data_IF_721233951962
#
_entry.id   IF_721233951962
#
_cell.length_a   1.000
_cell.length_b   1.000
_cell.length_c   1.000
_cell.angle_alpha   90.00
_cell.angle_beta   90.00
_cell.angle_gamma   90.00
#
_symmetry.space_group_name_H-M   'P 1'
#
loop_
_entity.id
_entity.type
_entity.pdbx_description
1 polymer ?
#
# COMPACT_ATOMS: atom_id res chain seq x y z
N UNK A 1 -18.53 11.26 25.36
CA UNK A 1 -17.69 10.26 25.63
C UNK A 1 -16.33 11.33 26.95
N UNK A 2 -16.57 10.92 28.14
CA UNK A 2 -15.91 11.52 28.95
C UNK A 2 -14.36 10.76 29.02
N UNK A 3 -13.14 11.91 29.24
CA UNK A 3 -12.15 11.70 29.06
C UNK A 3 -11.39 10.67 29.98
N UNK A 4 -12.49 9.50 30.33
CA UNK A 4 -11.54 8.92 31.42
C UNK A 4 -11.42 7.23 30.95
N UNK A 5 -12.40 7.02 29.63
CA UNK A 5 -12.48 5.78 29.13
C UNK A 5 -11.80 5.55 27.75
N UNK A 6 -10.74 6.49 27.28
CA UNK A 6 -10.22 5.91 26.07
C UNK A 6 -8.84 5.13 26.19
N UNK A 7 -9.22 3.93 25.90
CA UNK A 7 -7.98 3.39 25.86
C UNK A 7 -6.53 3.56 25.21
N UNK A 8 -5.16 3.37 25.69
CA UNK A 8 -4.14 3.89 25.69
C UNK A 8 -3.49 3.66 24.22
N UNK A 9 -4.05 2.34 23.98
CA UNK A 9 -3.68 0.88 22.95
C UNK A 9 -4.64 0.00 22.78
N UNK A 10 -4.85 -0.77 21.36
CA UNK A 10 -5.11 -2.01 21.72
C UNK A 10 -4.58 -3.11 20.41
N UNK A 11 -3.60 -4.06 21.17
CA UNK A 11 -3.03 -4.89 19.80
C UNK A 11 -3.25 -6.15 20.28
N UNK A 12 -3.02 -7.07 19.54
CA UNK A 12 -3.19 -8.46 20.15
C UNK A 12 -2.70 -9.44 21.35
N UNK A 13 -1.35 -9.15 21.35
CA UNK A 13 -0.21 -9.17 22.56
C UNK A 13 0.62 -8.50 22.37
N UNK A 14 1.07 -7.70 23.69
CA UNK A 14 1.74 -7.03 24.09
C UNK A 14 3.21 -7.35 24.14
N UNK A 15 3.11 -9.26 24.68
CA UNK A 15 4.10 -9.61 24.66
C UNK A 15 5.35 -9.89 23.60
N UNK A 16 4.94 -9.55 22.26
CA UNK A 16 5.01 -9.78 21.04
C UNK A 16 5.97 -8.34 21.00
N UNK A 17 6.21 -7.52 21.80
CA UNK A 17 6.70 -6.04 21.85
C UNK A 17 8.18 -6.55 21.32
N UNK A 18 9.43 -7.15 21.98
CA UNK A 18 10.88 -7.38 22.18
C UNK A 18 11.11 -8.17 20.23
N UNK A 19 10.28 -9.00 20.07
CA UNK A 19 10.40 -9.50 18.43
C UNK A 19 10.31 -8.29 17.69
N UNK A 20 9.40 -7.39 17.92
CA UNK A 20 8.84 -6.28 17.18
C UNK A 20 9.84 -5.38 16.92
N UNK A 21 10.55 -5.32 18.12
CA UNK A 21 11.63 -4.11 18.21
C UNK A 21 12.77 -4.80 17.43
N UNK A 22 13.06 -6.25 17.47
CA UNK A 22 14.32 -6.59 16.36
C UNK A 22 13.95 -6.57 15.18
N UNK A 23 12.86 -6.89 14.54
CA UNK A 23 12.88 -6.96 13.33
C UNK A 23 12.36 -5.44 12.96
N UNK A 24 12.51 -4.41 13.69
CA UNK A 24 12.19 -2.96 12.87
C UNK A 24 13.92 -2.25 13.40
N UNK A 25 14.66 -2.77 14.22
CA UNK A 25 16.25 -2.59 13.88
C UNK A 25 16.26 -3.06 12.11
N UNK A 26 16.34 -4.66 11.94
CA UNK A 26 16.59 -4.88 10.35
C UNK A 26 15.86 -4.15 9.39
N UNK A 27 14.20 -3.61 9.57
CA UNK A 27 13.61 -2.70 8.46
C UNK A 27 14.21 -1.22 8.68
N UNK A 28 14.89 -0.65 9.62
CA UNK A 28 15.82 0.57 9.74
C UNK A 28 17.20 0.54 8.54
N UNK A 29 17.56 -0.51 8.88
CA UNK A 29 19.17 -0.81 8.01
C UNK A 29 18.66 -0.89 6.75
N UNK A 30 17.41 -0.99 6.10
CA UNK A 30 17.03 -1.47 5.14
C UNK A 30 16.06 -0.26 4.44
N UNK A 31 15.86 1.07 4.82
CA UNK A 31 15.04 1.88 5.03
C UNK A 31 15.52 3.46 4.76
N UNK A 32 16.95 4.00 4.19
CA UNK A 32 17.65 5.10 4.16
C UNK A 32 17.07 6.40 3.87
N UNK A 33 15.78 5.97 3.40
CA UNK A 33 15.10 7.41 3.08
C UNK A 33 14.28 7.91 4.60
N UNK A 34 13.98 7.08 4.61
CA UNK A 34 13.36 7.61 6.63
C UNK A 34 14.61 8.01 7.45
N UNK A 35 15.35 7.06 7.51
CA UNK A 35 16.58 7.00 8.03
C UNK A 35 17.64 8.76 8.26
N UNK A 36 17.73 8.66 6.73
CA UNK A 36 18.03 10.27 6.09
C UNK A 36 17.20 11.13 6.44
N UNK A 37 15.93 11.47 6.75
CA UNK A 37 14.92 12.42 7.32
C UNK A 37 15.43 12.74 8.31
N UNK A 38 15.19 11.29 9.11
CA UNK A 38 15.55 11.67 10.90
C UNK A 38 17.01 12.04 10.72
N UNK A 39 17.99 11.95 10.28
CA UNK A 39 19.23 12.73 10.75
C UNK A 39 18.85 14.23 10.41
N UNK A 40 18.34 14.90 8.89
CA UNK A 40 18.49 16.21 8.61
C UNK A 40 17.30 16.65 9.42
N UNK A 41 15.91 16.29 9.55
CA UNK A 41 15.22 17.09 10.46
C UNK A 41 15.28 16.47 12.24
N UNK A 42 15.33 15.99 12.41
CA UNK A 42 14.93 15.27 13.64
C UNK A 42 15.53 16.10 15.23
N UNK A 43 16.67 16.89 15.13
CA UNK A 43 17.13 18.40 15.72
C UNK A 43 16.20 19.09 15.04
N UNK A 44 15.84 19.34 14.55
CA UNK A 44 14.47 20.34 14.08
C UNK A 44 13.42 20.22 14.48
N UNK A 45 12.77 19.24 14.47
CA UNK A 45 11.27 19.20 14.80
C UNK A 45 10.12 19.41 13.85
N UNK A 46 10.35 19.56 12.69
CA UNK A 46 9.55 20.34 11.86
C UNK A 46 8.37 20.28 12.02
N UNK A 47 7.62 19.05 12.64
CA UNK A 47 6.67 18.48 12.44
C UNK A 47 6.10 18.34 14.30
N UNK A 48 6.62 19.35 14.57
CA UNK A 48 5.63 20.04 16.07
C UNK A 48 4.40 20.49 16.37
N UNK A 49 4.07 20.38 16.28
CA UNK A 49 2.51 20.41 17.09
C UNK A 49 1.23 19.38 16.14
N UNK A 50 2.10 18.91 15.04
CA UNK A 50 1.17 17.77 14.45
C UNK A 50 1.00 16.86 15.04
N UNK A 51 -0.30 16.52 15.24
CA UNK A 51 -1.41 15.12 15.94
C UNK A 51 -1.80 14.44 14.29
N UNK A 52 -0.86 13.34 14.27
CA UNK A 52 -1.07 12.76 13.05
C UNK A 52 -1.91 11.60 12.83
N UNK A 53 -3.22 11.73 12.89
CA UNK A 53 -3.87 10.39 12.71
C UNK A 53 -3.64 9.66 11.51
N UNK A 54 -2.87 7.77 11.79
CA UNK A 54 -2.77 7.22 10.46
C UNK A 54 -3.85 6.05 10.23
N UNK A 55 -3.84 5.78 9.17
CA UNK A 55 -4.33 4.45 8.78
C UNK A 55 -4.03 3.86 7.88
N UNK A 56 -3.16 3.27 8.21
CA UNK A 56 -2.24 2.24 6.93
C UNK A 56 -1.85 1.07 7.59
N UNK A 57 -1.42 -0.09 6.85
CA UNK A 57 -0.92 -1.78 7.36
C UNK A 57 -0.26 -1.15 7.83
N UNK A 58 -0.65 -2.17 9.41
CA UNK A 58 0.20 -2.08 10.58
C UNK A 58 1.69 -3.37 10.71
N UNK A 59 2.32 -2.63 9.72
CA UNK A 59 3.63 -3.50 9.22
C UNK A 59 4.98 -3.11 10.49
N UNK A 60 6.18 -3.58 10.01
CA UNK A 60 7.52 -3.41 10.67
C UNK A 60 7.94 -1.97 9.85
N UNK A 61 7.70 -1.92 8.71
CA UNK A 61 8.14 -1.39 7.85
C UNK A 61 7.32 0.49 8.43
N UNK A 62 6.03 0.22 8.68
CA UNK A 62 4.99 1.23 8.89
C UNK A 62 5.55 1.77 10.06
N UNK A 63 6.24 0.85 11.12
CA UNK A 63 6.41 0.84 12.65
C UNK A 63 7.78 1.96 12.42
N UNK A 64 8.85 1.87 11.64
CA UNK A 64 9.47 2.90 11.09
C UNK A 64 9.34 4.20 10.69
N UNK A 65 8.27 4.10 9.88
CA UNK A 65 7.04 5.56 9.37
C UNK A 65 6.67 5.93 10.93
N UNK A 66 6.34 5.57 11.64
CA UNK A 66 5.39 5.82 12.71
C UNK A 66 6.38 6.66 13.41
N UNK A 67 7.66 6.10 13.84
CA UNK A 67 8.96 6.80 14.29
C UNK A 67 9.38 7.67 13.99
N UNK A 68 9.70 7.11 12.20
CA UNK A 68 10.40 8.91 12.10
C UNK A 68 9.44 9.75 12.35
N UNK A 69 8.06 9.79 11.93
CA UNK A 69 7.08 10.95 12.09
C UNK A 69 7.63 11.45 13.19
N UNK A 70 7.53 10.68 15.15
CA UNK A 70 7.93 10.88 16.06
C UNK A 70 9.03 11.86 16.39
N UNK A 71 9.99 11.10 15.64
CA UNK A 71 11.32 12.00 15.81
C UNK A 71 11.50 12.78 14.81
N UNK A 72 10.87 13.60 14.58
CA UNK A 72 10.42 14.80 13.70
C UNK A 72 9.36 15.74 14.20
N UNK A 73 8.81 15.43 15.08
CA UNK A 73 8.08 16.49 16.56
C UNK A 73 6.62 16.06 16.29
N UNK A 74 6.53 15.23 15.49
CA UNK A 74 4.82 14.23 15.29
C UNK A 74 3.87 13.85 16.90
N UNK A 75 3.21 14.33 17.45
CA UNK A 75 2.38 12.76 17.88
C UNK A 75 1.25 12.40 16.99
N UNK A 76 1.36 10.88 17.43
CA UNK A 76 0.79 10.19 16.46
C UNK A 76 0.35 8.79 17.22
N UNK A 77 -0.86 8.70 15.92
CA UNK A 77 -1.54 7.67 16.87
C UNK A 77 -2.08 6.46 15.22
N UNK A 78 -2.27 5.19 15.45
CA UNK A 78 -2.40 4.50 14.48
C UNK A 78 -3.85 3.17 14.32
N UNK A 79 -3.98 2.82 13.21
CA UNK A 79 -4.36 1.68 12.82
C UNK A 79 -4.11 1.20 11.61
N UNK A 80 -4.92 -0.11 11.36
CA UNK A 80 -4.50 -0.77 10.06
C UNK A 80 -5.60 -0.29 9.09
N UNK A 81 -5.15 -0.33 7.85
CA UNK A 81 -6.51 -0.07 6.73
C UNK A 81 -7.12 -1.58 6.29
N UNK A 82 -6.68 -2.54 6.40
CA UNK A 82 -7.07 -3.79 6.48
C UNK A 82 -7.08 -4.66 7.65
N UNK A 83 -7.85 -5.60 7.74
CA UNK A 83 -8.25 -6.90 8.64
C UNK A 83 -7.08 -7.53 8.78
N UNK A 84 -6.59 -8.36 8.10
CA UNK A 84 -5.63 -9.04 7.74
C UNK A 84 -3.71 -8.84 7.46
N UNK A 85 -4.30 -7.14 7.51
CA UNK A 85 -2.63 -6.88 6.98
C UNK A 85 -1.44 -6.42 8.23
N UNK A 86 -2.20 -6.53 9.63
CA UNK A 86 -1.36 -6.39 10.78
C UNK A 86 -0.06 -7.81 10.92
N UNK A 87 0.94 -7.04 11.15
CA UNK A 87 2.27 -7.78 11.92
C UNK A 87 1.61 -7.41 13.22
N UNK A 88 1.36 -8.57 13.98
CA UNK A 88 1.28 -8.28 15.95
C UNK A 88 2.24 -7.64 16.62
N UNK A 89 3.56 -8.25 15.87
CA UNK A 89 4.64 -7.91 16.71
C UNK A 89 4.83 -6.87 16.49
N UNK A 90 4.82 -5.73 15.47
CA UNK A 90 5.13 -4.68 15.15
C UNK A 90 4.05 -3.66 15.61
N UNK A 91 3.11 -3.83 15.91
CA UNK A 91 1.82 -3.31 16.51
C UNK A 91 2.40 -3.09 18.05
N UNK A 92 2.57 -4.38 18.81
CA UNK A 92 3.43 -4.31 20.07
C UNK A 92 4.11 -4.08 20.43
N UNK A 93 5.46 -3.60 19.89
CA UNK A 93 6.55 -3.04 19.66
C UNK A 93 5.90 -1.17 19.73
N UNK A 94 5.51 -0.93 19.18
CA UNK A 94 4.98 0.43 18.81
C UNK A 94 4.27 0.96 20.18
N UNK A 95 3.07 -0.12 20.50
CA UNK A 95 2.55 0.27 21.49
C UNK A 95 3.15 0.13 22.96
N UNK A 96 4.27 -0.63 23.07
CA UNK A 96 5.08 -0.93 24.30
C UNK A 96 5.72 0.26 24.38
N UNK A 97 6.35 1.38 23.63
CA UNK A 97 6.70 2.66 23.41
C UNK A 97 5.87 3.69 24.10
N UNK A 98 4.32 3.48 23.78
CA UNK A 98 3.83 4.34 24.67
C UNK A 98 2.90 5.55 23.39
N UNK A 99 2.94 4.64 22.47
CA UNK A 99 2.21 4.98 21.18
C UNK A 99 0.64 4.33 21.29
N UNK A 100 -0.09 5.29 20.51
CA UNK A 100 -1.18 4.73 20.23
C UNK A 100 -1.69 3.99 19.30
N UNK A 101 -2.01 2.76 19.21
CA UNK A 101 -2.00 1.82 18.33
C UNK A 101 -2.93 0.83 18.59
N UNK A 102 -4.22 0.65 17.19
CA UNK A 102 -5.35 0.11 17.63
C UNK A 102 -5.02 -0.84 16.40
N UNK A 103 -4.67 -2.22 16.63
CA UNK A 103 -4.51 -2.75 15.24
C UNK A 103 -4.32 -4.49 15.83
N UNK A 104 -5.02 -5.17 15.24
CA UNK A 104 -4.14 -6.96 14.78
C UNK A 104 -4.63 -7.34 14.40
N UNK A 105 -4.14 -8.84 13.80
CA UNK A 105 -4.52 -9.23 12.34
C UNK A 105 -5.15 -9.93 12.76
N UNK A 106 -6.59 -10.60 11.88
CA UNK A 106 -8.13 -10.62 12.04
C UNK A 106 -8.99 -10.47 12.97
N UNK A 107 -8.89 -9.02 12.59
CA UNK A 107 -10.51 -7.84 13.00
C UNK A 107 -11.49 -8.46 12.71
N UNK A 108 -12.42 -7.90 13.08
CA UNK A 108 -13.77 -8.33 12.35
C UNK A 108 -13.87 -6.61 12.07
N UNK A 109 -14.89 -6.56 10.94
CA UNK A 109 -15.56 -5.36 10.08
C UNK A 109 -15.61 -4.19 11.55
N UNK A 110 -16.66 -4.42 12.56
CA UNK A 110 -16.85 -3.75 13.59
C UNK A 110 -15.88 -3.26 13.98
N UNK A 111 -14.78 -3.91 14.62
CA UNK A 111 -13.69 -3.95 15.58
C UNK A 111 -12.68 -3.21 14.38
N UNK A 112 -12.38 -3.12 12.76
CA UNK A 112 -11.63 -2.52 12.03
C UNK A 112 -12.08 -0.80 12.21
N UNK A 113 -13.45 -0.40 11.97
CA UNK A 113 -14.17 0.75 12.35
C UNK A 113 -13.67 1.36 13.54
N UNK A 114 -13.98 0.57 15.02
CA UNK A 114 -13.83 1.24 15.93
C UNK A 114 -12.12 1.32 16.10
N UNK A 115 -11.44 0.23 15.44
CA UNK A 115 -9.83 0.77 15.53
C UNK A 115 -9.64 2.18 14.98
N UNK A 116 -10.29 2.38 13.85
CA UNK A 116 -10.03 4.05 12.87
C UNK A 116 -10.50 5.19 14.10
N UNK A 117 -11.73 4.90 14.34
CA UNK A 117 -12.46 5.61 14.91
C UNK A 117 -11.36 6.53 16.26
N UNK A 118 -10.45 4.96 17.04
CA UNK A 118 -10.01 5.71 18.06
C UNK A 118 -8.63 6.69 17.72
N UNK A 119 -8.12 6.26 16.85
CA UNK A 119 -7.34 7.40 16.41
C UNK A 119 -7.52 8.66 16.35
N UNK A 120 -8.48 9.18 16.36
CA UNK A 120 -9.04 10.59 15.66
C UNK A 120 -8.99 11.26 17.04
N UNK A 121 -9.06 10.82 18.66
CA UNK A 121 -9.10 11.57 19.76
C UNK A 121 -7.82 10.96 20.70
N UNK A 122 -7.04 9.81 20.18
CA UNK A 122 -6.39 9.05 21.16
C UNK A 122 -4.46 10.06 21.50
N UNK A 123 -4.37 11.20 21.57
CA UNK A 123 -3.20 11.81 21.05
C UNK A 123 -2.60 12.26 22.60
N UNK A 124 -1.33 12.08 22.85
CA UNK A 124 -0.74 12.39 24.21
C UNK A 124 -1.18 13.76 24.89
N UNK A 125 -1.41 15.05 24.09
CA UNK A 125 -2.24 16.67 24.14
C UNK A 125 -3.50 16.68 24.91
N UNK A 126 -4.00 15.90 24.52
CA UNK A 126 -5.84 15.68 24.72
C UNK A 126 -6.47 16.56 23.14
N UNK A 127 -5.93 16.62 22.59
CA UNK A 127 -6.38 17.64 20.96
C UNK A 127 -7.16 16.32 20.02
N UNK A 128 -7.48 16.99 19.50
CA UNK A 128 -8.06 15.55 18.66
C UNK A 128 -6.87 15.70 17.34
N UNK A 129 -6.87 15.41 16.04
CA UNK A 129 -5.87 14.61 15.08
C UNK A 129 -6.13 16.33 14.09
N UNK A 130 -4.89 16.87 13.48
CA UNK A 130 -4.82 17.87 12.36
C UNK A 130 -4.10 17.56 11.32
N UNK A 131 -3.88 16.63 11.15
CA UNK A 131 -3.09 15.72 9.95
C UNK A 131 -3.38 14.58 9.95
N UNK A 132 -3.53 14.31 8.54
CA UNK A 132 -4.25 12.49 8.22
C UNK A 132 -3.27 12.01 7.45
N UNK A 133 -2.76 11.20 7.79
CA UNK A 133 -2.30 9.92 6.80
C UNK A 133 -2.94 8.83 6.27
N UNK A 134 -3.32 8.68 4.98
CA UNK A 134 -4.13 7.47 4.80
C UNK A 134 -4.16 6.32 4.21
N UNK A 135 -4.44 5.20 3.93
CA UNK A 135 -4.30 4.00 2.79
C UNK A 135 -5.48 3.29 2.50
N UNK A 136 -5.93 4.08 1.53
CA UNK A 136 -7.46 3.77 1.12
C UNK A 136 -8.74 4.31 1.25
N UNK A 137 -8.26 5.79 2.23
CA UNK A 137 -9.37 6.91 2.25
C UNK A 137 -10.36 5.91 3.18
N UNK A 138 -10.04 4.99 4.17
CA UNK A 138 -11.11 5.17 5.74
C UNK A 138 -11.17 5.99 6.27
N UNK A 139 -10.09 6.21 6.65
CA UNK A 139 -9.70 7.11 8.00
C UNK A 139 -10.42 8.66 7.30
N UNK A 140 -9.96 8.70 6.28
CA UNK A 140 -10.24 10.22 5.72
C UNK A 140 -12.33 10.56 5.54
N UNK A 141 -12.92 9.37 4.78
CA UNK A 141 -13.99 9.05 4.48
C UNK A 141 -14.52 9.51 6.35
N UNK A 142 -14.10 8.68 7.17
CA UNK A 142 -14.72 8.55 8.56
C UNK A 142 -14.88 9.82 9.35
N UNK A 143 -14.16 10.70 8.98
CA UNK A 143 -13.33 12.15 9.56
C UNK A 143 -14.59 13.14 8.82
N UNK A 144 -14.86 12.57 7.15
CA UNK A 144 -15.63 13.40 6.42
C UNK A 144 -17.07 13.26 6.84
N UNK A 145 -17.81 12.23 6.63
CA UNK A 145 -19.07 11.76 7.12
C UNK A 145 -18.98 11.51 8.43
N UNK A 146 -18.41 11.28 9.58
CA UNK A 146 -19.19 11.35 10.71
C UNK A 146 -18.70 12.62 11.92
N UNK A 147 -17.64 12.90 11.17
CA UNK A 147 -16.81 13.86 12.22
C UNK A 147 -15.85 15.08 11.91
N UNK A 148 -17.26 15.79 10.92
CA UNK A 148 -16.89 17.07 10.01
C UNK A 148 -16.42 17.60 10.58
N UNK A 149 -17.01 18.21 11.64
CA UNK A 149 -16.46 19.41 13.24
C UNK A 149 -14.81 19.06 13.05
N UNK A 150 -14.20 18.48 13.30
CA UNK A 150 -12.72 18.39 12.57
C UNK A 150 -11.96 18.79 11.99
N UNK A 151 -12.73 18.86 10.87
CA UNK A 151 -12.48 19.58 9.21
C UNK A 151 -11.77 20.81 9.45
N UNK A 152 -12.21 21.98 10.65
CA UNK A 152 -11.81 23.10 10.69
C UNK A 152 -10.39 23.46 11.06
N UNK A 153 -9.84 22.18 11.87
CA UNK A 153 -8.67 21.95 12.63
C UNK A 153 -7.30 21.27 11.71
N UNK A 154 -7.81 20.37 10.75
CA UNK A 154 -6.91 19.43 9.78
C UNK A 154 -6.54 20.38 8.66
N UNK A 155 -4.89 20.29 8.56
CA UNK A 155 -4.00 20.91 7.46
C UNK A 155 -4.15 20.59 6.40
N UNK A 156 -4.50 19.15 6.01
CA UNK A 156 -4.29 18.26 5.02
C UNK A 156 -4.27 16.39 5.00
N UNK A 157 -4.59 15.99 4.12
CA UNK A 157 -4.41 15.05 3.54
C UNK A 157 -2.91 14.01 3.08
N UNK A 158 -2.41 13.04 3.17
CA UNK A 158 -1.71 12.24 2.50
C UNK A 158 -2.27 10.76 1.92
N UNK A 159 -2.38 10.78 0.98
CA UNK A 159 -3.07 9.66 0.49
C UNK A 159 -1.68 8.44 0.03
N UNK A 160 -1.79 7.05 0.16
CA UNK A 160 -0.83 6.41 -0.07
C UNK A 160 -1.54 5.41 -1.48
N UNK A 161 -2.48 5.48 -1.88
CA UNK A 161 -3.05 4.08 -2.44
C UNK A 161 -4.37 4.78 -4.02
N UNK A 162 -4.25 4.01 -4.98
CA UNK A 162 -4.79 4.46 -6.49
C UNK A 162 -6.27 4.47 -5.07
N UNK A 163 -6.61 4.13 -5.21
CA UNK A 163 -8.61 3.68 -4.28
C UNK A 163 -9.00 4.76 -3.93
N UNK A 164 -8.06 5.06 -2.49
CA UNK A 164 -7.98 6.43 -1.87
C UNK A 164 -8.03 7.45 -2.51
N UNK A 165 -7.17 8.10 -3.59
CA UNK A 165 -7.15 8.93 -4.50
C UNK A 165 -8.31 8.63 -5.24
N UNK A 166 -8.70 8.29 -5.77
CA UNK A 166 -10.16 7.97 -6.63
C UNK A 166 -11.35 8.61 -5.67
N UNK A 167 -11.26 8.32 -4.33
CA UNK A 167 -12.30 8.79 -3.19
C UNK A 167 -12.01 10.12 -3.23
N UNK A 168 -11.04 10.89 -3.28
CA UNK A 168 -10.77 11.97 -3.10
C UNK A 168 -10.83 12.83 -4.36
N UNK A 169 -10.38 12.50 -5.27
CA UNK A 169 -10.89 12.84 -6.91
C UNK A 169 -12.43 13.10 -6.86
N UNK A 170 -13.32 12.36 -6.58
CA UNK A 170 -14.43 12.08 -6.46
C UNK A 170 -15.10 13.21 -5.80
N UNK A 171 -14.68 13.01 -4.41
CA UNK A 171 -15.44 14.25 -3.72
C UNK A 171 -14.72 15.71 -4.19
N UNK A 172 -13.46 15.94 -4.45
CA UNK A 172 -13.19 17.53 -5.29
C UNK A 172 -13.94 17.74 -6.43
N UNK A 173 -14.30 16.35 -7.60
CA UNK A 173 -15.18 16.82 -8.50
C UNK A 173 -16.35 17.28 -8.14
N UNK A 174 -17.00 16.62 -7.13
CA UNK A 174 -18.95 16.97 -6.90
C UNK A 174 -18.44 18.17 -5.59
N UNK A 175 -17.00 19.13 -5.55
CA UNK A 175 -17.00 20.15 -4.82
C UNK A 175 -17.30 19.49 -3.09
N UNK A 176 -16.77 17.96 -2.96
CA UNK A 176 -17.36 17.69 -1.35
C UNK A 176 -15.55 17.74 -0.93
N UNK A 177 -14.42 18.26 -1.31
CA UNK A 177 -13.08 17.96 -0.85
C UNK A 177 -12.75 19.31 0.10
N UNK A 178 -12.98 19.37 1.44
CA UNK A 178 -12.84 20.44 2.32
C UNK A 178 -11.46 20.66 2.73
N UNK A 179 -10.32 19.79 2.11
CA UNK A 179 -8.99 20.00 2.23
C UNK A 179 -8.12 19.39 1.49
N UNK A 180 -7.18 20.21 1.43
CA UNK A 180 -6.07 19.78 0.43
C UNK A 180 -5.55 18.53 0.92
N UNK A 181 -5.34 17.65 -0.78
CA UNK A 181 -4.48 16.21 -0.74
C UNK A 181 -3.34 16.29 -0.88
N UNK A 182 -2.80 15.75 -0.76
CA UNK A 182 -1.35 14.89 -1.87
C UNK A 182 -1.82 13.45 -2.30
N UNK A 183 -1.90 13.65 -3.41
CA UNK A 183 -1.40 11.89 -4.24
C UNK A 183 -0.15 11.10 -3.84
N UNK A 184 -0.13 10.18 -3.12
CA UNK A 184 1.45 9.52 -3.02
C UNK A 184 1.54 8.41 -4.07
N UNK A 185 0.58 7.89 -4.16
CA UNK A 185 0.43 6.56 -4.83
C UNK A 185 1.12 7.32 -6.40
N UNK A 186 0.58 8.11 -6.86
CA UNK A 186 0.69 8.59 -8.28
C UNK A 186 2.62 9.44 -8.40
N UNK A 187 3.03 9.77 -7.33
CA UNK A 187 4.81 10.22 -7.15
C UNK A 187 5.43 9.01 -7.68
N UNK A 188 6.37 9.23 -8.54
CA UNK A 188 7.22 8.47 -9.50
C UNK A 188 8.05 7.29 -8.46
N UNK A 189 8.55 7.86 -7.70
CA UNK A 189 8.96 7.09 -6.63
C UNK A 189 8.31 6.23 -5.76
N UNK A 190 7.16 6.35 -5.80
CA UNK A 190 5.71 5.65 -5.33
C UNK A 190 5.73 4.26 -5.98
N UNK A 191 4.52 4.88 -7.34
CA UNK A 191 4.03 3.93 -8.18
C UNK A 191 4.61 3.02 -8.72
N UNK A 192 6.12 3.73 -9.61
CA UNK A 192 7.21 2.98 -10.30
C UNK A 192 8.04 2.17 -9.22
N UNK A 193 8.36 2.34 -8.18
CA UNK A 193 9.26 1.13 -7.08
C UNK A 193 8.16 0.38 -6.34
N UNK A 194 7.24 0.88 -5.57
CA UNK A 194 5.70 0.29 -4.78
C UNK A 194 5.74 -0.53 -5.17
N UNK A 195 4.64 -0.05 -6.40
CA UNK A 195 3.49 -0.98 -6.97
C UNK A 195 4.05 -1.91 -8.22
N UNK A 196 5.17 -1.48 -8.39
CA UNK A 196 5.94 -2.71 -9.55
C UNK A 196 6.67 -3.37 -8.88
N UNK A 197 8.21 -2.77 -8.03
CA UNK A 197 8.91 -3.69 -7.62
C UNK A 197 8.52 -4.33 -5.65
N UNK A 198 7.25 -3.73 -5.52
CA UNK A 198 6.91 -4.37 -4.25
C UNK A 198 6.10 -5.62 -4.58
N UNK A 199 5.15 -5.68 -5.49
CA UNK A 199 4.46 -6.69 -6.36
C UNK A 199 5.11 -7.71 -6.81
N UNK A 200 6.49 -7.45 -7.44
CA UNK A 200 8.03 -8.43 -8.34
C UNK A 200 8.20 -9.30 -6.77
N UNK A 201 8.74 -8.75 -5.73
CA UNK A 201 9.06 -9.14 -4.72
C UNK A 201 7.71 -10.18 -3.76
N UNK A 202 6.67 -9.55 -3.47
CA UNK A 202 5.78 -9.63 -2.48
C UNK A 202 4.87 -10.88 -3.24
N UNK A 203 4.72 -11.02 -4.79
CA UNK A 203 3.33 -12.09 -4.98
C UNK A 203 4.17 -13.54 -5.02
N UNK A 204 5.09 -13.58 -5.35
CA UNK A 204 5.91 -15.25 -5.42
C UNK A 204 5.84 -15.68 -4.18
N UNK A 205 6.64 -14.76 -3.52
CA UNK A 205 6.61 -15.18 -2.22
C UNK A 205 5.54 -15.60 -1.14
N UNK A 206 4.37 -14.68 -1.01
CA UNK A 206 3.13 -15.28 -0.64
C UNK A 206 2.33 -16.56 -0.99
N UNK A 207 2.45 -16.62 -2.46
CA UNK A 207 1.62 -18.05 -3.41
C UNK A 207 2.61 -19.22 -2.58
N UNK A 208 4.16 -19.05 -2.56
CA UNK A 208 4.66 -19.88 -2.34
C UNK A 208 5.02 -20.12 -0.57
N UNK A 209 4.73 -19.30 0.46
CA UNK A 209 4.24 -19.82 1.83
C UNK A 209 3.00 -19.94 1.77
N UNK A 210 1.74 -19.72 0.65
CA UNK A 210 0.49 -19.89 0.95
C UNK A 210 0.42 -21.58 0.88
N UNK A 211 0.83 -22.15 -0.42
CA UNK A 211 0.77 -22.88 -1.14
C UNK A 211 1.97 -24.17 -1.22
N UNK A 212 3.23 -23.67 -0.94
CA UNK A 212 4.58 -24.17 -1.10
C UNK A 212 4.70 -24.51 -2.78
N UNK A 213 3.71 -24.32 -3.57
CA UNK A 213 3.40 -24.48 -5.15
C UNK A 213 4.78 -24.36 -5.80
N UNK A 214 5.23 -25.36 -6.74
CA UNK A 214 6.06 -25.26 -7.50
C UNK A 214 5.70 -23.94 -8.96
N UNK A 215 6.31 -22.68 -9.19
CA UNK A 215 6.32 -21.87 -9.85
C UNK A 215 6.47 -22.31 -11.62
N UNK A 216 7.75 -22.54 -11.09
CA UNK A 216 8.22 -22.96 -12.87
C UNK A 216 7.47 -24.14 -13.53
N UNK A 217 7.27 -24.04 -14.91
CA UNK A 217 6.22 -24.67 -15.87
C UNK A 217 4.98 -24.13 -15.42
N UNK A 218 4.58 -23.75 -14.07
CA UNK A 218 2.88 -23.68 -14.18
C UNK A 218 2.54 -22.16 -15.71
N UNK A 219 1.23 -22.31 -15.78
CA UNK A 219 0.50 -21.17 -16.49
C UNK A 219 -0.17 -20.36 -15.42
N UNK A 220 0.31 -19.02 -15.23
CA UNK A 220 -0.04 -17.77 -14.74
C UNK A 220 -0.91 -16.71 -15.38
N UNK A 221 -2.06 -16.78 -14.77
CA UNK A 221 -2.87 -15.46 -15.93
C UNK A 221 -2.74 -14.42 -14.62
N UNK A 222 -2.46 -13.00 -15.56
CA UNK A 222 -2.29 -11.97 -14.77
C UNK A 222 -3.20 -11.15 -15.20
N UNK A 223 -4.01 -10.90 -14.09
CA UNK A 223 -5.44 -9.67 -14.94
C UNK A 223 -4.87 -7.98 -14.82
N UNK A 224 -4.71 -7.49 -15.91
CA UNK A 224 -3.63 -6.25 -16.21
C UNK A 224 -2.70 -6.13 -16.08
N UNK A 225 -2.05 -4.74 -16.61
CA UNK A 225 -0.77 -4.50 -17.02
C UNK A 225 -0.44 -3.30 -16.89
N UNK A 226 -1.12 -2.67 -16.04
CA UNK A 226 -0.39 -1.58 -15.33
C UNK A 226 0.55 -1.94 -14.38
N UNK A 227 1.50 -0.88 -13.20
CA UNK A 227 2.69 -0.87 -12.86
C UNK A 227 2.64 -2.33 -11.52
N UNK A 228 1.20 -2.56 -10.69
CA UNK A 228 1.00 -4.11 -10.38
C UNK A 228 1.08 -5.29 -10.89
N UNK A 229 0.37 -5.18 -12.63
CA UNK A 229 0.39 -5.83 -12.98
C UNK A 229 2.02 -6.30 -13.89
N UNK A 230 2.95 -5.33 -13.79
CA UNK A 230 3.70 -5.36 -14.83
C UNK A 230 4.93 -6.15 -13.44
N UNK A 231 4.88 -5.80 -12.64
CA UNK A 231 5.48 -6.50 -11.31
C UNK A 231 5.46 -7.73 -10.79
N UNK A 232 4.23 -8.19 -11.61
CA UNK A 232 3.35 -9.58 -10.99
C UNK A 232 3.84 -10.39 -12.24
N UNK A 233 3.54 -9.85 -13.31
CA UNK A 233 4.12 -10.51 -14.70
C UNK A 233 5.50 -11.44 -14.31
N UNK A 234 6.13 -10.20 -14.35
CA UNK A 234 8.04 -10.37 -14.18
C UNK A 234 8.14 -10.99 -12.95
N UNK A 235 7.73 -11.17 -11.73
CA UNK A 235 8.04 -11.99 -10.94
C UNK A 235 7.50 -13.78 -11.21
N UNK A 236 6.31 -13.74 -11.79
CA UNK A 236 5.98 -14.98 -11.62
C UNK A 236 6.46 -15.48 -13.10
N UNK A 237 7.59 -14.82 -14.30
CA UNK A 237 8.44 -15.17 -15.30
C UNK A 237 9.79 -15.27 -14.73
N UNK A 238 9.98 -14.42 -13.81
CA UNK A 238 11.06 -14.82 -13.14
C UNK A 238 11.64 -16.15 -12.26
N UNK A 239 10.34 -16.72 -11.66
CA UNK A 239 10.25 -17.92 -11.44
C UNK A 239 9.72 -18.96 -12.27
N UNK A 240 9.95 -18.65 -13.48
CA UNK A 240 9.69 -19.62 -14.57
C UNK A 240 8.65 -20.15 -15.11
N UNK A 241 7.34 -19.56 -14.44
CA UNK A 241 6.12 -19.54 -15.06
C UNK A 241 6.40 -18.81 -16.92
N UNK A 242 4.67 -19.46 -17.31
CA UNK A 242 4.55 -19.29 -18.46
C UNK A 242 3.23 -18.13 -18.30
N UNK A 243 3.53 -17.13 -18.71
CA UNK A 243 2.63 -15.69 -18.42
C UNK A 243 1.70 -15.47 -19.23
N UNK A 244 0.21 -15.24 -19.28
CA UNK A 244 -0.84 -14.56 -20.09
C UNK A 244 -1.30 -13.64 -19.19
N UNK A 245 -1.03 -12.26 -20.05
CA UNK A 245 -1.83 -11.24 -19.67
C UNK A 245 -2.94 -11.24 -19.79
N UNK A 246 -4.18 -10.48 -18.83
CA UNK A 246 -5.44 -9.84 -19.75
C UNK A 246 -5.51 -8.52 -19.53
N UNK A 247 -5.74 -7.56 -20.32
CA UNK A 247 -5.72 -5.83 -20.40
C UNK A 247 -7.08 -5.35 -20.99
N UNK A 248 -7.36 -4.42 -20.85
CA UNK A 248 -8.24 -3.44 -21.40
C UNK A 248 -7.64 -2.55 -21.97
N UNK A 249 -6.53 -1.95 -21.54
CA UNK A 249 -5.78 -0.76 -21.94
C UNK A 249 -5.31 -1.09 -23.46
N UNK A 250 -5.03 -0.89 -24.50
CA UNK A 250 -4.20 -1.14 -25.79
C UNK A 250 -3.02 -0.69 -25.61
N UNK A 251 -2.36 0.22 -24.93
CA UNK A 251 -1.47 0.80 -25.21
C UNK A 251 -1.13 -0.12 -23.61
N UNK A 252 -1.42 -0.40 -22.79
CA UNK A 252 -0.66 -1.57 -22.06
C UNK A 252 -0.59 -3.27 -22.34
N UNK A 253 -1.88 -3.40 -23.36
CA UNK A 253 -1.53 -4.58 -24.32
C UNK A 253 -0.48 -4.53 -25.05
N UNK A 254 -0.32 -3.67 -25.85
CA UNK A 254 1.06 -2.95 -26.61
C UNK A 254 2.07 -3.54 -25.82
N UNK A 255 2.50 -3.06 -24.98
CA UNK A 255 3.63 -3.14 -24.33
C UNK A 255 3.78 -4.44 -23.24
N UNK A 256 2.62 -5.28 -23.17
CA UNK A 256 2.56 -6.68 -22.28
C UNK A 256 3.38 -7.57 -23.26
N UNK A 257 2.94 -7.33 -25.14
CA UNK A 257 3.51 -8.07 -25.75
C UNK A 257 4.68 -7.95 -26.85
N UNK A 258 5.08 -6.27 -26.15
CA UNK A 258 6.15 -6.01 -26.84
C UNK A 258 7.46 -6.88 -25.69
N UNK A 259 6.78 -7.43 -24.02
CA UNK A 259 7.72 -7.71 -23.19
C UNK A 259 7.51 -9.22 -23.37
N UNK A 260 6.82 -9.61 -24.62
CA UNK A 260 7.06 -11.12 -24.61
C UNK A 260 5.93 -11.69 -24.10
N UNK A 261 4.53 -11.48 -23.17
CA UNK A 261 3.58 -12.29 -23.02
C UNK A 261 2.83 -12.46 -23.82
N UNK A 262 2.07 -13.47 -23.33
CA UNK A 262 0.87 -13.71 -24.48
C UNK A 262 -0.39 -13.19 -24.02
N UNK A 263 -1.21 -12.26 -24.63
CA UNK A 263 -2.24 -11.37 -24.17
C UNK A 263 -3.87 -11.96 -24.85
N UNK A 264 -4.52 -12.25 -23.97
CA UNK A 264 -5.63 -13.11 -24.51
C UNK A 264 -6.63 -12.83 -22.77
N UNK A 265 -7.94 -12.72 -23.90
CA UNK A 265 -9.76 -12.64 -22.67
C UNK A 265 -9.21 -13.87 -21.67
N UNK A 266 -9.86 -12.66 -20.54
CA UNK A 266 -10.19 -13.67 -19.47
C UNK A 266 -10.61 -14.89 -19.25
N UNK A 267 -12.07 -15.28 -20.20
CA UNK A 267 -12.60 -16.63 -20.42
C UNK A 267 -11.83 -17.61 -21.47
N UNK A 268 -11.15 -16.97 -22.10
CA UNK A 268 -10.04 -18.06 -22.86
C UNK A 268 -8.63 -18.46 -21.96
N UNK A 269 -7.89 -17.62 -20.95
CA UNK A 269 -6.80 -17.58 -20.43
C UNK A 269 -6.81 -18.44 -19.15
N UNK A 270 -8.36 -18.59 -18.54
CA UNK A 270 -8.88 -19.45 -17.13
C UNK A 270 -8.65 -20.74 -17.54
N UNK A 271 -9.05 -21.06 -18.85
CA UNK A 271 -9.15 -22.66 -19.06
C UNK A 271 -7.51 -23.62 -19.03
N UNK A 272 -6.16 -22.91 -19.08
CA UNK A 272 -5.23 -23.25 -18.71
C UNK A 272 -4.31 -22.90 -18.00
N UNK A 273 -4.95 -22.10 -17.16
CA UNK A 273 -4.10 -21.75 -15.71
C UNK A 273 -3.97 -22.55 -14.58
N UNK A 274 -3.24 -22.38 -13.88
CA UNK A 274 -2.41 -23.08 -12.39
C UNK A 274 -3.34 -22.19 -11.74
N UNK A 275 -2.39 -20.76 -11.99
CA UNK A 275 -2.90 -19.45 -11.14
C UNK A 275 -3.06 -18.62 -11.49
N UNK A 276 -4.05 -17.78 -11.75
CA UNK A 276 -4.58 -16.41 -11.42
C UNK A 276 -4.62 -15.39 -10.44
N UNK A 277 -4.02 -14.08 -10.72
CA UNK A 277 -3.84 -13.00 -10.40
C UNK A 277 -4.59 -11.86 -10.96
N UNK A 278 -5.13 -11.41 -10.02
CA UNK A 278 -6.01 -10.11 -10.18
C UNK A 278 -4.68 -8.70 -10.04
N UNK A 279 -4.96 -7.56 -10.72
CA UNK A 279 -3.91 -6.87 -10.43
C UNK A 279 -4.64 -5.25 -10.84
N UNK A 280 -6.08 -5.54 -10.90
CA UNK A 280 -6.51 -4.13 -12.07
C UNK A 280 -6.75 -3.17 -10.96
N UNK A 281 -7.48 -3.35 -9.68
CA UNK A 281 -8.01 -2.18 -9.23
C UNK A 281 -9.37 -2.16 -9.44
N UNK A 282 -10.03 -2.83 -10.07
CA UNK A 282 -11.20 -2.96 -10.70
C UNK A 282 -12.18 -3.86 -9.86
N UNK A 283 -13.54 -3.92 -10.62
CA UNK A 283 -14.38 -4.57 -10.15
C UNK A 283 -14.71 -5.90 -10.74
N UNK A 284 -15.49 -7.11 -10.31
CA UNK A 284 -15.69 -8.52 -10.78
C UNK A 284 -15.09 -8.94 -11.97
N UNK A 285 -13.45 -9.24 -11.78
CA UNK A 285 -12.65 -9.61 -12.87
C UNK A 285 -12.69 -11.09 -12.90
N UNK A 286 -12.90 -11.48 -11.97
CA UNK A 286 -12.87 -13.18 -11.43
C UNK A 286 -13.96 -13.46 -11.47
N UNK A 287 -15.45 -14.24 -11.94
CA UNK A 287 -16.43 -14.73 -11.93
C UNK A 287 -16.54 -16.29 -12.17
N UNK A 288 -18.23 -16.17 -11.32
CA UNK A 288 -18.74 -17.75 -11.50
C UNK A 288 -18.29 -18.46 -12.51
N UNK A 289 -18.52 -17.83 -13.94
CA UNK A 289 -18.34 -18.57 -15.09
C UNK A 289 -16.84 -18.96 -15.61
N UNK A 290 -16.12 -17.97 -14.87
CA UNK A 290 -14.57 -18.53 -14.56
C UNK A 290 -13.88 -19.34 -13.83
N UNK A 291 -14.42 -19.53 -12.78
CA UNK A 291 -14.35 -20.78 -11.63
C UNK A 291 -14.43 -21.81 -12.33
N UNK A 292 -15.93 -21.88 -12.79
CA UNK A 292 -15.92 -23.21 -13.57
C UNK A 292 -15.46 -23.56 -14.84
N UNK A 293 -14.92 -22.60 -15.65
CA UNK A 293 -13.35 -22.79 -16.54
C UNK A 293 -12.61 -23.30 -16.16
N UNK A 294 -12.16 -23.25 -14.76
CA UNK A 294 -10.54 -23.32 -14.87
C UNK A 294 -10.48 -24.53 -14.29
N UNK A 295 -8.93 -25.12 -14.73
CA UNK A 295 -8.65 -26.61 -14.20
C UNK A 295 -8.85 -26.77 -12.47
N UNK A 296 -9.05 -27.98 -12.25
CA UNK A 296 -8.89 -28.87 -10.77
C UNK A 296 -7.41 -28.04 -10.12
N UNK A 297 -7.80 -27.39 -8.93
CA UNK A 297 -6.79 -26.55 -8.07
C UNK A 297 -6.13 -25.78 -8.84
N UNK A 298 -6.65 -24.82 -9.20
CA UNK A 298 -6.23 -24.00 -9.74
C UNK A 298 -6.59 -22.65 -8.50
N UNK A 299 -4.62 -22.18 -8.24
CA UNK A 299 -4.84 -20.98 -7.60
C UNK A 299 -5.76 -19.72 -8.01
N UNK A 300 -6.28 -19.02 -6.81
CA UNK A 300 -6.76 -18.02 -7.71
C UNK A 300 -6.53 -16.70 -6.14
N UNK A 301 -5.67 -15.82 -6.80
CA UNK A 301 -5.29 -14.54 -5.61
C UNK A 301 -5.32 -13.05 -6.06
N UNK A 302 -5.35 -12.37 -5.02
CA UNK A 302 -6.05 -10.84 -6.17
C UNK A 302 -4.53 -10.06 -5.30
N UNK A 303 -3.66 -9.12 -5.44
CA UNK A 303 -2.87 -8.31 -5.10
C UNK A 303 -3.07 -6.69 -5.36
N UNK A 304 -4.54 -6.64 -5.92
CA UNK A 304 -5.02 -5.26 -5.84
C UNK A 304 -5.37 -4.83 -4.20
N UNK A 305 -5.73 -3.47 -4.05
CA UNK A 305 -5.71 -3.07 -2.68
C UNK A 305 -7.60 -3.47 -1.99
N UNK A 306 -8.35 -3.96 -2.85
CA UNK A 306 -9.71 -4.44 -1.97
C UNK A 306 -10.02 -5.63 -2.71
N UNK A 307 -10.69 -6.33 -2.14
CA UNK A 307 -11.62 -7.60 -2.17
C UNK A 307 -12.44 -8.66 -3.49
N UNK A 308 -12.73 -6.99 -4.22
CA UNK A 308 -14.30 -6.85 -4.83
C UNK A 308 -13.44 -6.93 -6.53
N UNK A 309 -11.91 -7.38 -6.91
CA UNK A 309 -11.59 -8.11 -7.94
C UNK A 309 -12.41 -9.51 -8.28
N UNK A 310 -12.97 -10.38 -7.05
CA UNK A 310 -12.90 -12.06 -7.57
C UNK A 310 -14.37 -12.29 -6.62
N UNK A 311 -15.08 -12.59 -7.58
CA UNK A 311 -16.54 -13.06 -6.86
C UNK A 311 -16.30 -14.22 -5.89
N UNK A 312 -15.91 -13.78 -5.02
CA UNK A 312 -15.78 -14.48 -3.51
C UNK A 312 -17.73 -15.29 -3.06
N UNK A 313 -18.08 -14.24 -3.37
CA UNK A 313 -19.89 -14.50 -2.60
C UNK A 313 -20.18 -15.33 -3.61
N UNK A 314 -20.01 -15.40 -4.98
CA UNK A 314 -20.43 -16.57 -5.86
C UNK A 314 -19.75 -18.04 -4.80
N UNK A 315 -18.31 -17.93 -5.14
CA UNK A 315 -17.96 -19.16 -4.59
C UNK A 315 -18.69 -19.19 -3.44
N UNK A 316 -18.80 -18.78 -2.37
CA UNK A 316 -19.14 -18.91 -0.94
C UNK A 316 -20.75 -19.43 -0.96
N UNK A 317 -21.47 -19.38 -2.29
CA UNK A 317 -22.89 -19.34 -2.17
C UNK A 317 -23.11 -20.94 -3.57
N UNK A 318 -22.06 -21.35 -4.17
CA UNK A 318 -21.91 -22.19 -5.06
C UNK A 318 -20.87 -23.51 -4.89
N UNK A 319 -20.25 -23.12 -3.85
CA UNK A 319 -19.11 -24.38 -3.53
C UNK A 319 -19.15 -24.58 -1.96
N UNK A 320 -18.30 -25.90 -1.51
CA UNK A 320 -18.21 -26.32 -0.17
C UNK A 320 -17.14 -25.54 0.15
N UNK A 321 -16.99 -24.99 0.92
CA UNK A 321 -15.14 -24.49 1.19
C UNK A 321 -14.65 -25.31 2.82
N UNK A 322 -13.43 -25.89 2.58
CA UNK A 322 -12.59 -26.22 3.77
C UNK A 322 -11.25 -25.73 3.57
N UNK A 323 -11.16 -25.05 4.88
CA UNK A 323 -10.16 -23.92 5.23
C UNK A 323 -8.49 -24.68 5.61
N UNK A 324 -8.07 -25.05 4.45
CA UNK A 324 -6.47 -26.09 4.46
C UNK A 324 -5.54 -25.27 5.68
N UNK A 325 -5.46 -23.99 5.56
CA UNK A 325 -4.85 -23.46 7.21
C UNK A 325 -5.29 -21.97 6.40
N UNK A 326 -4.89 -20.70 8.04
CA UNK A 326 -5.40 -19.48 7.89
C UNK A 326 -4.77 -18.90 6.70
N UNK A 327 -5.75 -18.50 5.94
CA UNK A 327 -5.90 -17.55 4.50
C UNK A 327 -5.84 -18.56 3.23
N UNK A 328 -6.16 -19.86 3.38
CA UNK A 328 -5.77 -20.64 2.12
C UNK A 328 -6.99 -21.52 2.66
N UNK A 329 -7.95 -21.22 1.40
CA UNK A 329 -9.69 -21.93 1.55
C UNK A 329 -9.33 -22.51 -0.04
N UNK A 330 -9.60 -23.87 0.04
CA UNK A 330 -10.21 -24.99 -0.93
C UNK A 330 -11.60 -25.07 -1.09
N UNK A 331 -12.22 -24.10 -2.00
CA UNK A 331 -13.60 -24.27 -2.57
C UNK A 331 -13.65 -25.25 -3.77
N UNK A 332 -14.76 -26.58 -3.25
CA UNK A 332 -15.32 -27.70 -4.56
C UNK A 332 -16.70 -27.38 -4.78
N UNK A 333 -16.18 -27.32 -6.27
CA UNK A 333 -17.47 -26.85 -6.69
C UNK A 333 -18.29 -28.37 -7.29
N UNK A 334 -19.68 -27.95 -7.31
CA UNK A 334 -20.37 -29.15 -8.42
C UNK A 334 -20.05 -30.33 -9.25
N UNK A 335 -19.30 -29.09 -10.00
CA UNK A 335 -18.70 -30.21 -10.90
C UNK A 335 -17.62 -31.08 -10.56
N UNK A 336 -17.61 -30.74 -8.89
CA UNK A 336 -15.94 -31.88 -8.25
C UNK A 336 -14.78 -30.91 -8.63
N UNK A 337 -14.47 -29.88 -9.38
CA UNK A 337 -13.25 -29.33 -9.78
C UNK A 337 -13.29 -28.63 -8.19
N UNK A 338 -11.73 -28.09 -7.79
CA UNK A 338 -11.53 -27.63 -6.08
C UNK A 338 -10.75 -26.04 -7.39
N UNK A 339 -10.77 -25.08 -6.41
CA UNK A 339 -10.71 -24.21 -6.04
C UNK A 339 -9.55 -23.64 -4.99
N UNK A 340 -8.19 -23.39 -5.12
CA UNK A 340 -7.43 -22.28 -4.06
C UNK A 340 -7.69 -21.40 -3.86
N UNK A 341 -8.61 -20.73 -3.34
CA UNK A 341 -8.35 -19.01 -2.69
C UNK A 341 -7.71 -18.67 -1.97
N UNK A 342 -6.71 -17.95 -2.26
CA UNK A 342 -5.78 -17.01 -1.28
C UNK A 342 -6.35 -15.87 -0.40
N UNK A 343 -5.76 -15.88 1.01
CA UNK A 343 -6.41 -14.41 1.77
C UNK A 343 -7.99 -13.87 1.69
N UNK A 344 -9.26 -14.75 1.19
CA UNK A 344 -10.55 -14.41 0.88
C UNK A 344 -10.72 -13.50 -0.32
N UNK A 345 -9.67 -13.75 -1.03
CA UNK A 345 -9.83 -12.60 -2.07
C UNK A 345 -9.12 -11.08 -2.01
N UNK A 346 -8.37 -11.10 -1.20
CA UNK A 346 -8.03 -9.66 -0.32
C UNK A 346 -6.69 -9.70 -0.72
N UNK A 347 -5.55 -8.61 -0.41
CA UNK A 347 -4.22 -8.75 -0.63
C UNK A 347 -2.96 -10.19 -0.43
N UNK A 348 -3.03 -10.60 -1.40
CA UNK A 348 -2.17 -12.13 -1.06
C UNK A 348 -0.62 -12.11 0.23
N UNK A 349 -0.31 -10.64 -0.75
CA UNK A 349 1.13 -10.01 -0.04
C UNK A 349 1.10 -10.06 1.20
N UNK A 350 0.05 -9.54 2.30
CA UNK A 350 -0.22 -9.31 3.34
C UNK A 350 -0.96 -10.45 3.99
N UNK A 351 -2.20 -10.75 3.30
CA UNK A 351 -2.64 -11.96 3.70
C UNK A 351 -1.89 -13.24 4.44
N UNK A 352 -0.90 -13.77 3.25
CA UNK A 352 -0.49 -14.83 3.17
C UNK A 352 1.11 -14.83 3.84
N UNK A 353 1.59 -13.12 3.48
CA UNK A 353 3.09 -13.57 3.39
C UNK A 353 3.49 -11.77 4.68
N UNK A 354 4.31 -11.06 4.27
CA UNK A 354 4.78 -10.05 4.84
C UNK A 354 4.04 -8.96 4.34
N UNK A 355 3.91 -8.86 3.13
CA UNK A 355 3.54 -7.45 2.20
C UNK A 355 5.52 -7.30 1.52
N UNK A 356 5.24 -5.96 1.12
CA UNK A 356 6.67 -5.65 0.38
C UNK A 356 7.87 -5.52 1.47
N UNK A 357 8.99 -5.59 0.92
CA UNK A 357 10.54 -5.45 1.38
C UNK A 357 10.50 -3.96 2.17
N UNK A 358 11.40 -3.78 3.00
CA UNK A 358 11.45 -2.61 3.21
C UNK A 358 12.14 -1.76 2.69
N UNK A 359 12.91 -1.76 1.91
CA UNK A 359 13.81 -1.02 1.03
C UNK A 359 12.32 -0.27 0.13
N UNK A 360 11.52 -1.18 -0.35
CA UNK A 360 10.71 -0.44 -1.29
C UNK A 360 9.57 0.14 -0.50
N UNK A 361 9.47 -0.08 0.30
CA UNK A 361 8.70 0.77 1.07
C UNK A 361 8.90 2.20 2.07
N UNK A 362 10.39 1.96 2.16
CA UNK A 362 11.26 3.31 2.41
C UNK A 362 11.24 4.48 1.24
N UNK A 363 11.36 3.72 -0.12
CA UNK A 363 10.92 5.09 -1.00
C UNK A 363 9.29 5.74 -0.73
N UNK A 364 8.04 4.74 -0.54
CA UNK A 364 6.71 5.10 -0.13
C UNK A 364 6.58 5.73 1.03
N UNK A 365 7.14 5.57 1.84
CA UNK A 365 6.76 6.21 3.42
C UNK A 365 7.91 7.24 3.01
N UNK A 366 8.99 7.39 2.68
CA UNK A 366 10.04 8.96 2.61
C UNK A 366 8.72 10.18 1.97
N UNK A 367 8.20 9.46 0.63
CA UNK A 367 7.21 10.54 -0.36
C UNK A 367 6.31 10.90 1.24
N UNK A 368 5.64 9.69 1.80
CA UNK A 368 4.47 10.12 2.99
C UNK A 368 5.24 11.31 3.86
N UNK A 369 6.08 10.89 4.15
CA UNK A 369 6.76 12.01 5.26
C UNK A 369 7.31 12.97 4.99
N UNK A 370 7.47 13.21 3.77
CA UNK A 370 7.64 14.66 3.01
C UNK A 370 6.60 15.18 2.59
N UNK A 371 5.47 14.55 1.91
CA UNK A 371 4.10 15.01 2.07
C UNK A 371 3.37 15.44 3.58
N UNK A 372 3.37 15.34 4.66
CA UNK A 372 3.31 15.47 5.73
C UNK A 372 3.87 16.94 6.27
N UNK A 373 5.00 16.58 6.31
CA UNK A 373 6.15 17.93 6.11
C UNK A 373 5.71 18.88 5.65
N UNK A 374 5.39 19.11 3.83
CA UNK A 374 4.86 19.69 3.18
C UNK A 374 3.47 20.42 2.97
N UNK A 375 2.79 19.66 3.84
CA UNK A 375 1.15 20.08 4.18
C UNK A 375 1.57 20.83 5.36
N UNK A 376 2.06 20.39 6.43
CA UNK A 376 2.37 20.39 7.93
C UNK A 376 3.17 22.12 7.57
N UNK A 377 4.14 22.83 6.78
CA UNK A 377 4.79 23.38 6.63
C UNK A 377 4.32 24.85 5.62
N UNK A 378 3.68 24.57 4.87
CA UNK A 378 3.54 25.00 3.38
C UNK A 378 1.75 25.47 3.21
N UNK A 379 0.61 25.13 4.17
CA UNK A 379 -0.52 24.85 4.13
C UNK A 379 -1.28 25.86 3.25
N UNK A 380 -0.62 27.06 3.45
CA UNK A 380 -1.16 28.27 2.68
C UNK A 380 -0.92 28.45 1.18
N UNK A 381 0.05 27.17 0.70
CA UNK A 381 0.30 27.27 -0.73
C UNK A 381 -0.90 26.10 -1.20
N UNK A 382 -1.57 25.50 -0.53
CA UNK A 382 -2.74 24.49 -1.25
C UNK A 382 -3.80 25.12 -0.69
N UNK A 383 -4.51 24.48 -1.89
CA UNK A 383 -6.14 24.57 -2.02
C UNK A 383 -7.16 23.07 -1.65
N UNK A 384 -7.79 23.18 -1.53
CA UNK A 384 -8.61 22.01 -1.03
C UNK A 384 -8.91 21.42 -2.15
N UNK A 385 -8.08 20.48 -2.85
CA UNK A 385 -7.62 20.33 -4.28
C UNK A 385 -6.49 18.70 -3.67
N UNK A 386 -6.56 17.86 -4.69
CA UNK A 386 -6.12 17.03 -4.87
C UNK A 386 -4.67 17.23 -5.83
N UNK A 387 -3.42 16.87 -5.00
CA UNK A 387 -2.05 17.37 -5.70
C UNK A 387 -1.20 16.03 -5.77
N UNK A 388 0.11 16.07 -6.77
CA UNK A 388 0.99 15.29 -6.84
C UNK A 388 1.98 16.18 -6.00
N UNK A 389 3.37 15.04 -5.21
CA UNK A 389 3.74 15.60 -4.37
C UNK A 389 4.72 16.65 -5.51
N UNK A 390 5.47 17.77 -4.84
CA UNK A 390 6.46 18.49 -5.93
C UNK A 390 7.65 17.45 -6.66
N UNK A 391 7.81 17.61 -7.61
CA UNK A 391 8.84 16.99 -8.59
C UNK A 391 10.10 16.75 -7.58
N UNK A 392 10.49 18.29 -7.38
CA UNK A 392 12.05 18.45 -6.52
C UNK A 392 11.70 17.09 -5.37
N UNK A 393 10.97 17.20 -4.59
CA UNK A 393 10.55 16.30 -3.68
C UNK A 393 10.49 14.85 -3.79
N UNK A 394 9.79 14.35 -5.18
CA UNK A 394 10.17 12.88 -6.12
C UNK A 394 11.83 12.58 -5.64
N UNK A 395 12.26 13.63 -6.65
CA UNK A 395 13.20 13.43 -7.11
C UNK A 395 14.39 13.26 -5.66
N UNK A 396 14.16 14.54 -4.58
CA UNK A 396 15.00 13.67 -3.11
C UNK A 396 14.62 12.76 -2.71
N UNK A 397 13.19 11.98 -2.87
CA UNK A 397 13.06 10.56 -2.36
C UNK A 397 13.85 9.94 -3.09
N UNK A 398 14.38 9.76 -4.51
CA UNK A 398 15.38 8.91 -4.79
C UNK A 398 16.66 9.04 -4.83
N UNK A 399 17.20 10.37 -4.82
CA UNK A 399 18.47 10.65 -4.06
C UNK A 399 19.18 10.17 -2.76
N UNK A 400 18.29 9.69 -1.83
CA UNK A 400 18.49 9.09 -0.50
C UNK A 400 18.72 7.79 -0.68
N UNK A 401 17.92 7.66 -1.61
CA UNK A 401 18.12 5.99 -1.66
C UNK A 401 19.37 5.24 -2.53
N UNK A 402 19.92 5.73 -3.07
CA UNK A 402 20.75 5.91 -3.78
C UNK A 402 22.37 5.41 -3.52
N UNK A 403 22.82 6.10 -2.53
CA UNK A 403 23.87 5.41 -1.75
C UNK A 403 23.51 4.17 -1.81
N UNK A 404 22.48 3.80 -1.07
CA UNK A 404 22.38 2.54 -0.18
C UNK A 404 22.65 1.33 -1.50
N UNK A 405 22.23 1.30 -2.23
CA UNK A 405 22.69 0.58 -3.37
C UNK A 405 23.60 0.83 -4.26
N UNK A 406 24.92 1.41 -3.74
CA UNK A 406 25.30 1.64 -4.54
C UNK A 406 26.11 2.87 -5.65
N UNK A 407 24.92 3.10 -6.55
CA UNK A 407 24.64 4.42 -7.27
C UNK A 407 25.23 5.33 -7.27
N UNK A 408 26.33 5.56 -8.58
CA UNK A 408 26.68 6.84 -8.70
C UNK A 408 26.19 7.64 -9.90
N UNK A 409 25.85 8.42 -9.15
CA UNK A 409 24.94 9.69 -10.92
C UNK A 409 26.10 10.57 -11.26
N UNK A 410 25.64 11.00 -12.27
CA UNK A 410 26.53 11.94 -13.71
C UNK A 410 26.22 13.24 -13.20
N UNK A 411 27.18 14.00 -13.45
CA UNK A 411 26.45 15.34 -13.23
C UNK A 411 26.57 16.09 -14.65
N UNK A 412 25.63 17.19 -14.55
CA UNK A 412 25.24 18.13 -15.95
C UNK A 412 26.36 19.39 -15.58
N UNK A 413 26.70 19.33 -17.30
CA UNK A 413 27.76 20.22 -17.01
C UNK A 413 26.80 21.63 -16.82
N UNK A 414 27.36 22.88 -16.93
CA UNK A 414 26.30 24.24 -16.79
C UNK A 414 25.86 24.06 -18.42
N UNK A 415 26.76 23.73 -19.66
CA UNK A 415 26.86 24.15 -20.64
C UNK A 415 25.68 22.73 -21.25
N UNK A 416 25.53 21.37 -21.00
CA UNK A 416 24.45 20.51 -20.61
C UNK A 416 22.97 20.69 -20.20
N UNK A 417 23.17 21.64 -18.72
CA UNK A 417 21.73 21.75 -18.47
C UNK A 417 21.32 22.90 -19.23
N UNK A 418 22.37 24.25 -19.70
CA UNK A 418 21.59 25.31 -21.07
C UNK A 418 21.06 24.25 -22.03
N UNK A 419 21.77 23.17 -22.50
CA UNK A 419 21.37 22.71 -23.85
C UNK A 419 19.85 21.89 -23.81
N UNK A 420 20.10 21.35 -22.67
CA UNK A 420 18.16 20.58 -22.44
C UNK A 420 17.51 21.29 -22.10
N UNK A 421 17.73 22.52 -21.76
CA UNK A 421 16.72 23.46 -20.83
C UNK A 421 16.37 22.64 -19.10
N UNK A 422 17.42 22.25 -18.58
CA UNK A 422 16.65 21.94 -16.99
C UNK A 422 17.93 22.63 -16.21
N UNK A 423 17.60 22.61 -14.82
CA UNK A 423 18.10 23.01 -14.11
C UNK A 423 19.67 22.37 -13.76
N UNK A 424 20.46 22.46 -13.49
CA UNK A 424 21.83 21.58 -13.18
C UNK A 424 21.70 20.31 -12.27
N UNK A 425 21.39 20.93 -11.30
CA UNK A 425 20.89 20.16 -10.04
C UNK A 425 19.14 19.44 -10.48
N UNK A 426 18.58 19.50 -11.25
CA UNK A 426 17.57 19.34 -11.41
C UNK A 426 16.04 20.28 -10.78
N UNK A 427 15.49 19.55 -10.74
CA UNK A 427 14.44 18.58 -11.56
C UNK A 427 14.64 18.21 -12.77
N UNK A 428 15.09 17.34 -13.10
CA UNK A 428 15.91 16.71 -14.75
C UNK A 428 14.21 16.45 -15.38
N UNK A 429 13.22 16.34 -14.89
CA UNK A 429 11.80 16.18 -15.84
C UNK A 429 10.79 17.12 -15.35
N UNK A 430 9.93 17.68 -16.08
CA UNK A 430 8.38 18.62 -15.65
C UNK A 430 8.10 17.61 -15.08
N UNK A 431 7.02 18.33 -14.03
CA UNK A 431 6.08 17.69 -13.39
C UNK A 431 4.96 17.25 -13.79
N UNK A 432 4.92 16.83 -15.28
CA UNK A 432 3.79 16.03 -15.53
C UNK A 432 4.60 14.91 -16.18
N UNK A 433 5.90 14.45 -16.20
CA UNK A 433 6.57 13.06 -16.69
C UNK A 433 6.23 12.26 -15.42
N UNK A 434 6.09 10.89 -15.97
CA UNK A 434 5.62 10.03 -15.28
C UNK A 434 6.46 8.74 -15.60
N UNK A 435 8.08 8.92 -16.36
CA UNK A 435 9.07 7.62 -16.56
C UNK A 435 8.39 6.34 -16.96
#
# INVERSE_FOLDING_TARGET
>A
MTATDQAKFKVKDISLAEWGRKEIRLAEAEMPGLMALREEFGAKKPLKGANIAGCLHMTIQTAVLIETLIELGADVTWSSCNIFSTQDHAAAAIAKVGIPVFAWKGMNEQEFDWCIEQTLFAFKNGKPLNMILDDGGDLTNMVLDRYPELVKDIKGISEETTTGVHRLVERQQNGKLPLPAININDSVTKSKFDNKYGCKESLVDSIRRATDVMMAGKVAVVAGYGDVGKGSAASLRGAGARVIVTEIDPICALQAAMDGFAVKKMDTAVKDADIVVTTTGNFGIILGRHFEAMKDKTIVCNIGHFDNEIDVAWLKKNATRDEIKPQVDLYTLKSGNQILLLAEGRLVNLGCATGHPSFVMSNSFTNQTLAQLELWTNTDKYKNEVYMLPKHLDEKVARLHLKKIGVELEELSAEQAKYIGVPQQGPFKPEYYRY
#
